data_IF_971941307949
#
_entry.id   IF_971941307949
#
_cell.length_a   1.000
_cell.length_b   1.000
_cell.length_c   1.000
_cell.angle_alpha   90.00
_cell.angle_beta   90.00
_cell.angle_gamma   90.00
#
_symmetry.space_group_name_H-M   'P 1'
#
loop_
_entity.id
_entity.type
_entity.pdbx_description
1 polymer ?
#
# COMPACT_ATOMS: atom_id res chain seq x y z
N UNK A 1 -6.92 26.73 -7.93
CA UNK A 1 -6.20 25.98 -6.76
C UNK A 1 -5.50 25.11 -7.49
N UNK A 2 -4.22 25.49 -6.36
CA UNK A 2 -3.07 24.72 -7.12
C UNK A 2 -3.12 23.21 -6.35
N UNK A 3 -3.19 22.24 -7.28
CA UNK A 3 -3.31 20.73 -6.76
C UNK A 3 -1.63 20.54 -6.92
N UNK A 4 -1.20 20.22 -5.62
CA UNK A 4 0.35 20.01 -5.52
C UNK A 4 0.39 18.49 -5.12
N UNK A 5 0.94 17.81 -6.46
CA UNK A 5 0.82 16.17 -6.81
C UNK A 5 2.40 15.87 -6.03
N UNK A 6 2.97 16.92 -5.35
CA UNK A 6 3.98 15.88 -4.67
C UNK A 6 4.06 16.58 -3.40
N UNK A 7 2.74 16.72 -2.78
CA UNK A 7 3.28 17.86 -1.24
C UNK A 7 2.59 16.65 -0.38
N UNK A 8 2.56 14.92 -0.56
CA UNK A 8 2.68 14.38 0.31
C UNK A 8 3.46 13.50 0.87
N UNK A 9 3.90 14.19 1.49
CA UNK A 9 5.59 13.70 2.04
C UNK A 9 5.09 12.85 3.37
N UNK A 10 3.86 12.84 4.16
CA UNK A 10 3.81 12.23 5.43
C UNK A 10 2.75 10.81 5.29
N UNK A 11 2.77 10.43 3.82
CA UNK A 11 2.32 8.99 3.58
C UNK A 11 3.19 8.17 2.73
N UNK A 12 2.93 6.85 2.87
CA UNK A 12 3.69 5.98 2.11
C UNK A 12 3.33 6.13 0.59
N UNK A 13 4.20 5.87 0.04
CA UNK A 13 3.68 6.37 -1.75
C UNK A 13 4.23 5.19 -2.36
N UNK A 14 3.65 4.53 -2.82
CA UNK A 14 4.55 3.80 -4.61
C UNK A 14 5.07 4.39 -5.37
N UNK A 15 6.39 4.12 -5.22
CA UNK A 15 7.01 4.72 -5.97
C UNK A 15 7.59 3.83 -7.50
N UNK A 16 7.71 2.35 -7.46
CA UNK A 16 7.53 1.66 -8.36
C UNK A 16 7.40 0.02 -8.34
N UNK A 17 6.78 -0.39 -9.21
CA UNK A 17 6.88 -1.79 -9.15
C UNK A 17 7.18 -2.60 -9.51
N UNK A 18 7.71 -4.23 -9.20
CA UNK A 18 8.46 -4.46 -10.06
C UNK A 18 7.87 -5.96 -9.71
N UNK A 19 7.72 -7.30 -9.94
CA UNK A 19 7.31 -9.09 -9.64
C UNK A 19 8.24 -8.80 -8.69
N UNK A 20 7.88 -9.15 -7.32
CA UNK A 20 8.68 -9.47 -6.32
C UNK A 20 9.28 -8.59 -5.36
N UNK A 21 9.37 -7.29 -5.90
CA UNK A 21 10.01 -6.11 -4.88
C UNK A 21 9.22 -4.89 -5.74
N UNK A 22 8.66 -4.11 -4.89
CA UNK A 22 7.85 -3.12 -4.90
C UNK A 22 8.85 -2.09 -3.87
N UNK A 23 9.01 -0.42 -4.26
CA UNK A 23 10.02 0.52 -4.08
C UNK A 23 9.11 1.74 -3.63
N UNK A 24 8.95 2.10 -2.29
CA UNK A 24 8.33 2.89 -1.65
C UNK A 24 8.72 3.86 -1.33
N UNK A 25 8.68 5.48 -1.07
CA UNK A 25 8.65 6.46 -0.70
C UNK A 25 8.22 6.67 1.01
N UNK A 26 9.37 6.33 1.97
CA UNK A 26 8.75 6.10 3.13
C UNK A 26 7.82 7.77 3.27
N UNK A 27 7.01 8.37 4.66
CA UNK A 27 7.08 9.14 5.28
C UNK A 27 8.10 9.76 6.14
N UNK A 28 7.61 11.45 5.67
CA UNK A 28 8.85 11.97 6.59
C UNK A 28 7.98 12.01 8.09
N UNK A 29 9.49 11.62 9.10
CA UNK A 29 9.15 11.53 10.06
C UNK A 29 10.35 12.43 11.05
N UNK A 30 9.91 12.44 12.30
CA UNK A 30 11.26 12.91 13.30
C UNK A 30 12.47 11.86 13.41
N UNK A 31 12.45 10.76 12.86
CA UNK A 31 13.56 9.81 13.12
C UNK A 31 14.16 9.52 11.75
N UNK A 32 13.42 9.97 11.15
CA UNK A 32 14.19 9.49 9.30
C UNK A 32 14.32 10.89 8.84
N UNK A 33 14.37 11.93 9.68
CA UNK A 33 14.18 13.52 8.99
C UNK A 33 14.69 14.34 9.84
N UNK A 34 16.40 14.72 10.31
CA UNK A 34 16.72 15.02 11.22
C UNK A 34 16.58 16.67 10.98
N UNK A 35 16.67 17.12 11.44
CA UNK A 35 16.15 19.05 11.36
C UNK A 35 17.58 19.55 10.55
N UNK A 36 16.75 20.43 9.33
CA UNK A 36 17.82 21.04 8.66
C UNK A 36 18.68 21.80 9.30
N UNK A 37 19.98 21.58 9.07
CA UNK A 37 21.21 22.67 9.35
C UNK A 37 21.20 24.62 8.65
N UNK A 38 20.91 25.04 9.19
CA UNK A 38 21.94 26.89 8.97
C UNK A 38 22.18 26.32 7.55
N UNK A 39 21.54 27.33 6.84
CA UNK A 39 22.18 27.28 4.79
C UNK A 39 21.65 25.94 4.47
N UNK A 40 21.25 25.08 4.93
CA UNK A 40 20.51 24.26 3.47
C UNK A 40 19.59 24.63 3.09
N UNK A 41 19.45 24.71 1.49
CA UNK A 41 18.57 25.67 0.67
C UNK A 41 17.66 24.56 -0.14
N UNK A 42 17.84 23.31 0.34
CA UNK A 42 16.52 22.15 -0.56
C UNK A 42 16.50 21.08 1.01
N UNK A 43 15.18 20.62 -0.03
CA UNK A 43 14.19 19.92 1.54
C UNK A 43 14.98 18.78 1.11
N UNK A 44 15.56 17.91 2.29
CA UNK A 44 15.91 16.38 1.48
C UNK A 44 15.19 15.27 0.86
N UNK A 45 15.69 14.70 0.05
CA UNK A 45 14.83 13.87 -0.97
C UNK A 45 14.33 12.56 0.24
N UNK A 46 13.11 12.27 0.37
CA UNK A 46 12.47 11.41 0.96
C UNK A 46 12.90 10.05 0.77
N UNK A 47 13.35 9.55 1.84
CA UNK A 47 13.79 8.02 1.62
C UNK A 47 12.74 6.89 0.78
N UNK A 48 13.44 6.01 0.33
CA UNK A 48 13.18 4.86 -0.37
C UNK A 48 13.41 3.62 0.04
N UNK A 49 12.18 2.89 0.51
CA UNK A 49 12.25 1.50 1.04
C UNK A 49 12.29 0.70 -0.65
N UNK A 50 12.66 -0.63 -0.56
CA UNK A 50 12.35 -1.76 -1.28
C UNK A 50 11.61 -2.66 0.22
N UNK A 51 10.36 -3.35 -0.49
CA UNK A 51 10.08 -4.37 0.19
C UNK A 51 9.58 -5.06 -0.86
N UNK A 52 10.35 -6.34 -0.46
CA UNK A 52 10.34 -7.74 -0.77
C UNK A 52 9.17 -8.72 -0.37
N UNK A 53 8.36 -9.28 -1.66
CA UNK A 53 6.97 -10.22 -1.15
C UNK A 53 6.03 -9.65 -0.75
N UNK A 54 4.86 -10.16 -0.72
CA UNK A 54 3.89 -9.52 -0.18
C UNK A 54 3.15 -8.34 0.89
N UNK A 55 2.79 -7.44 0.68
CA UNK A 55 2.49 -6.52 2.37
C UNK A 55 1.43 -6.18 2.02
N UNK A 56 1.46 -4.82 3.35
CA UNK A 56 0.13 -4.40 3.80
C UNK A 56 0.51 -2.94 3.37
N UNK A 57 -0.06 -1.79 2.80
CA UNK A 57 0.41 -0.67 2.89
C UNK A 57 -1.03 0.06 3.10
N UNK A 58 -0.66 1.31 4.05
CA UNK A 58 -1.53 2.79 4.32
C UNK A 58 -0.69 3.67 4.31
N UNK A 59 -1.79 5.21 3.76
CA UNK A 59 -0.99 6.10 4.50
C UNK A 59 0.07 6.33 5.11
N UNK A 60 -0.16 5.72 6.13
CA UNK A 60 0.28 5.43 7.47
C UNK A 60 0.99 4.26 8.17
N UNK A 61 1.06 3.36 7.55
CA UNK A 61 1.30 1.84 7.68
C UNK A 61 2.35 1.26 6.60
N UNK A 62 2.64 0.33 7.18
CA UNK A 62 3.55 -0.78 6.32
C UNK A 62 3.76 -1.70 7.41
N UNK A 63 3.34 -2.71 6.56
CA UNK A 63 3.06 -3.77 7.69
C UNK A 63 4.31 -4.97 6.48
N UNK A 64 4.94 -5.58 6.93
CA UNK A 64 6.14 -6.59 5.76
C UNK A 64 5.79 -7.80 6.48
N UNK A 65 5.98 -8.83 5.59
CA UNK A 65 5.85 -10.43 5.54
C UNK A 65 4.67 -10.82 5.49
N UNK A 66 3.38 -10.21 5.04
CA UNK A 66 2.23 -10.22 4.87
C UNK A 66 2.18 -12.22 4.21
N UNK A 67 1.68 -12.95 5.01
CA UNK A 67 1.56 -14.11 4.53
C UNK A 67 1.17 -14.61 3.04
N UNK A 68 0.06 -14.11 2.46
CA UNK A 68 -0.68 -14.89 1.55
C UNK A 68 0.79 -14.07 0.50
N UNK A 69 1.26 -15.57 -0.49
CA UNK A 69 1.78 -15.10 -1.69
C UNK A 69 0.80 -14.75 -2.85
N UNK A 70 -0.56 -15.50 -3.01
CA UNK A 70 -1.25 -15.73 -4.14
C UNK A 70 -2.50 -15.75 -3.41
N UNK A 71 -3.56 -15.61 -4.49
CA UNK A 71 -4.99 -15.32 -4.01
C UNK A 71 -5.12 -16.88 -3.67
N UNK A 72 -4.84 -18.17 -4.05
CA UNK A 72 -5.18 -19.77 -3.54
C UNK A 72 -4.38 -19.81 -1.97
N UNK A 73 -3.40 -18.59 -1.59
CA UNK A 73 -3.24 -18.81 -0.19
C UNK A 73 -3.94 -17.74 1.21
N UNK A 74 -4.77 -16.91 0.08
CA UNK A 74 -5.49 -16.22 0.94
C UNK A 74 -6.87 -16.53 1.79
N UNK A 75 -6.34 -16.30 2.86
CA UNK A 75 -7.40 -16.78 4.16
C UNK A 75 -8.28 -15.73 4.78
N UNK A 76 -9.24 -16.02 5.34
CA UNK A 76 -10.05 -15.05 5.96
C UNK A 76 -9.15 -14.10 7.10
N UNK A 77 -8.64 -14.94 7.85
CA UNK A 77 -8.04 -14.49 8.89
C UNK A 77 -6.30 -13.03 8.37
N UNK A 78 -5.90 -13.34 7.26
CA UNK A 78 -5.08 -12.67 6.54
C UNK A 78 -5.79 -11.78 6.18
N UNK A 79 -6.96 -11.43 6.51
CA UNK A 79 -7.46 -10.14 6.21
C UNK A 79 -7.91 -9.33 7.55
N UNK A 80 -7.71 -9.99 8.97
CA UNK A 80 -7.76 -9.51 10.03
C UNK A 80 -6.95 -7.80 10.21
N UNK A 81 -5.55 -8.22 9.32
CA UNK A 81 -4.39 -6.96 9.91
C UNK A 81 -4.53 -5.72 8.91
N UNK A 82 -5.66 -6.14 7.78
CA UNK A 82 -6.55 -5.36 7.27
C UNK A 82 -7.50 -4.18 8.27
N UNK A 83 -8.26 -5.34 8.60
CA UNK A 83 -9.63 -4.67 9.21
C UNK A 83 -9.15 -4.14 10.73
N UNK A 84 -8.15 -4.23 10.85
CA UNK A 84 -7.45 -3.46 12.33
C UNK A 84 -7.43 -2.17 11.68
N UNK A 85 -6.78 -1.72 10.34
CA UNK A 85 -6.52 -0.13 10.07
C UNK A 85 -7.79 0.08 10.12
N UNK A 86 -8.94 -0.05 10.41
CA UNK A 86 -10.64 0.75 9.99
C UNK A 86 -10.18 1.70 8.67
N UNK A 87 -9.97 0.65 7.29
CA UNK A 87 -10.21 1.10 6.36
C UNK A 87 -11.39 1.70 5.84
N UNK A 88 -11.58 3.08 4.96
CA UNK A 88 -12.59 3.06 4.19
C UNK A 88 -12.90 2.58 2.96
N UNK A 89 -11.35 1.92 2.33
CA UNK A 89 -11.47 1.40 1.15
C UNK A 89 -10.07 0.31 1.22
N UNK A 90 -10.15 -1.26 0.57
CA UNK A 90 -9.08 -1.72 0.29
C UNK A 90 -9.22 -2.23 -0.73
N UNK A 91 -7.83 -2.19 -1.09
CA UNK A 91 -7.26 -2.20 -2.62
C UNK A 91 -6.89 -3.92 -2.43
N UNK A 92 -6.84 -4.90 -3.04
CA UNK A 92 -6.85 -6.00 -3.02
C UNK A 92 -5.96 -6.53 -4.23
N UNK A 93 -4.63 -6.35 -4.03
CA UNK A 93 -3.57 -6.70 -5.58
C UNK A 93 -3.52 -8.67 -5.69
N UNK A 94 -3.47 -9.04 -6.63
CA UNK A 94 -3.97 -10.23 -6.72
C UNK A 94 -2.21 -11.20 -7.36
N UNK A 95 -1.19 -10.36 -7.42
CA UNK A 95 -0.09 -10.90 -8.30
C UNK A 95 -0.22 -10.30 -9.48
N UNK A 96 1.08 -11.05 -10.55
CA UNK A 96 1.05 -10.78 -11.45
C UNK A 96 -0.37 -10.46 -12.49
N UNK A 97 -1.27 -11.60 -12.43
CA UNK A 97 -2.56 -11.48 -13.02
C UNK A 97 -3.62 -10.96 -12.22
N UNK A 98 -4.49 -10.68 -12.58
CA UNK A 98 -6.47 -10.56 -11.90
C UNK A 98 -6.98 -11.60 -11.61
N UNK A 99 -6.95 -11.71 -10.21
CA UNK A 99 -7.21 -13.24 -9.88
C UNK A 99 -8.54 -13.29 -8.85
N UNK A 100 -10.04 -13.55 -9.00
CA UNK A 100 -10.93 -13.31 -7.98
C UNK A 100 -10.89 -14.16 -6.94
N UNK A 101 -10.92 -13.58 -5.28
CA UNK A 101 -10.98 -14.57 -4.73
C UNK A 101 -12.57 -15.37 -4.31
N UNK A 102 -12.59 -15.71 -3.40
CA UNK A 102 -14.06 -16.59 -3.38
C UNK A 102 -14.63 -15.81 -2.34
N UNK A 103 -15.75 -15.37 -2.68
CA UNK A 103 -16.90 -14.25 -1.79
C UNK A 103 -16.70 -14.36 -0.54
N UNK A 104 -16.55 -15.69 -0.33
CA UNK A 104 -16.57 -15.39 0.83
C UNK A 104 -15.53 -15.68 1.95
N UNK A 105 -14.09 -14.60 0.99
CA UNK A 105 -13.42 -14.24 1.69
C UNK A 105 -13.57 -12.82 1.76
N UNK A 106 -14.03 -12.04 1.39
CA UNK A 106 -14.15 -11.24 1.56
C UNK A 106 -15.66 -10.55 2.76
N UNK A 107 -16.49 -11.58 2.60
CA UNK A 107 -17.29 -11.57 3.33
C UNK A 107 -17.26 -10.05 5.02
N UNK A 108 -16.63 -10.80 5.71
CA UNK A 108 -16.19 -9.78 6.22
C UNK A 108 -15.55 -8.19 6.40
N UNK A 109 -15.06 -7.94 5.26
CA UNK A 109 -14.91 -6.58 5.13
C UNK A 109 -16.42 -6.06 4.46
N UNK A 110 -17.41 -6.58 3.90
CA UNK A 110 -18.64 -6.13 3.39
C UNK A 110 -19.24 -5.94 4.44
N UNK A 111 -19.20 -7.02 5.45
CA UNK A 111 -20.37 -6.58 6.38
C UNK A 111 -19.87 -5.80 7.42
N UNK A 112 -18.51 -5.14 7.36
CA UNK A 112 -18.43 -3.72 7.87
C UNK A 112 -18.42 -2.74 6.81
N UNK A 113 -19.20 -2.80 6.09
CA UNK A 113 -19.24 -1.63 5.13
C UNK A 113 -18.06 -1.37 4.34
N UNK A 114 -16.99 -1.62 4.17
CA UNK A 114 -15.41 -1.20 3.53
C UNK A 114 -15.83 -1.67 2.29
N UNK A 115 -15.25 -0.95 1.73
CA UNK A 115 -15.38 -1.19 -0.30
C UNK A 115 -14.48 -1.98 0.01
N UNK A 116 -14.35 -3.05 -1.45
CA UNK A 116 -12.94 -3.63 -1.79
C UNK A 116 -13.31 -3.47 -2.97
N UNK A 117 -11.55 -3.60 -3.66
CA UNK A 117 -11.55 -3.20 -4.87
C UNK A 117 -10.45 -4.94 -5.47
N UNK A 118 -10.62 -5.38 -6.45
CA UNK A 118 -9.55 -6.45 -6.87
C UNK A 118 -8.83 -5.95 -7.88
N UNK A 119 -7.51 -5.97 -7.90
CA UNK A 119 -7.16 -5.84 -9.46
C UNK A 119 -5.58 -6.84 -9.28
N UNK A 120 -4.74 -6.67 -10.37
CA UNK A 120 -3.41 -7.37 -10.28
C UNK A 120 -2.42 -6.24 -9.29
N UNK A 121 -1.28 -6.45 -9.33
CA UNK A 121 -0.82 -5.62 -8.42
C UNK A 121 -0.16 -4.45 -9.12
N UNK A 122 0.26 -4.79 -9.83
CA UNK A 122 0.58 -3.29 -10.86
C UNK A 122 -0.48 -2.30 -10.48
N UNK A 123 -1.85 -2.85 -11.08
CA UNK A 123 -3.01 -1.78 -11.19
C UNK A 123 -3.15 -1.24 -9.94
N UNK A 124 -2.84 -2.39 -8.81
CA UNK A 124 -3.35 -1.70 -7.14
C UNK A 124 -2.38 -0.58 -6.52
N UNK A 125 -0.60 -0.98 -6.97
CA UNK A 125 0.05 0.20 -6.75
C UNK A 125 -0.75 1.59 -7.56
N UNK A 126 -0.70 1.37 -8.41
CA UNK A 126 -1.00 2.80 -9.18
C UNK A 126 -2.28 3.21 -8.68
N UNK A 127 -3.76 2.60 -8.41
CA UNK A 127 -4.48 3.00 -7.96
C UNK A 127 -5.11 3.72 -6.40
N UNK A 128 -3.61 2.51 -5.29
CA UNK A 128 -3.31 2.99 -4.37
C UNK A 128 -3.15 4.52 -4.19
N UNK A 129 -1.69 4.90 -5.18
CA UNK A 129 -1.47 6.56 -5.13
C UNK A 129 -2.26 7.39 -5.37
N UNK A 130 -3.33 7.06 -6.02
CA UNK A 130 -4.80 7.74 -6.36
C UNK A 130 -5.35 8.28 -5.51
N UNK A 131 -6.04 7.08 -4.90
CA UNK A 131 -6.41 7.57 -3.89
C UNK A 131 -6.20 8.20 -2.54
N UNK A 132 -5.10 7.54 -2.21
CA UNK A 132 -4.26 8.02 -1.02
C UNK A 132 -3.53 9.71 -1.25
N UNK A 133 -3.86 9.83 -2.77
CA UNK A 133 -3.85 11.08 -2.65
C UNK A 133 -5.18 12.04 -3.09
N UNK A 134 -5.95 11.85 -3.19
CA UNK A 134 -7.21 11.96 -2.81
C UNK A 134 -7.57 12.36 -1.49
N UNK A 135 -6.61 12.44 -0.53
CA UNK A 135 -7.04 11.74 1.17
C UNK A 135 -7.80 10.98 1.48
N UNK A 136 -8.08 9.83 0.62
CA UNK A 136 -8.88 8.49 1.16
C UNK A 136 -8.02 7.49 1.60
N UNK A 137 -8.91 7.21 3.12
CA UNK A 137 -8.35 5.91 3.79
C UNK A 137 -8.44 4.70 3.42
N UNK A 138 -6.99 4.53 2.61
CA UNK A 138 -6.94 3.05 1.51
C UNK A 138 -6.32 2.04 2.25
N UNK A 139 -6.66 1.10 2.24
CA UNK A 139 -5.75 -0.01 2.79
C UNK A 139 -5.51 -1.37 1.70
N UNK A 140 -3.97 -1.22 1.07
CA UNK A 140 -3.75 -2.09 -0.08
C UNK A 140 -2.93 -3.10 0.45
N UNK A 141 -3.30 -4.65 -0.03
CA UNK A 141 -3.11 -5.32 0.49
C UNK A 141 -2.58 -5.65 -0.98
N UNK A 142 -1.11 -6.10 -1.14
CA UNK A 142 -0.09 -6.69 -2.16
C UNK A 142 0.14 -7.87 -2.10
N UNK A 143 -0.24 -8.91 -2.65
CA UNK A 143 0.36 -10.38 -2.71
C UNK A 143 1.26 -9.62 -4.15
N UNK A 144 2.65 -10.16 -3.94
CA UNK A 144 3.66 -9.99 -4.81
C UNK A 144 5.05 -11.15 -4.78
N UNK A 145 4.83 -12.20 -5.56
CA UNK A 145 5.10 -13.39 -5.39
C UNK A 145 6.28 -13.23 -6.36
N UNK A 146 7.57 -13.35 -6.61
CA UNK A 146 9.02 -12.75 -7.67
C UNK A 146 8.43 -13.60 -8.69
N UNK A 147 9.39 -12.80 -9.85
CA UNK A 147 8.82 -13.40 -11.07
C UNK A 147 9.14 -15.03 -11.29
N UNK A 148 8.69 -15.54 -11.71
CA UNK A 148 9.04 -17.04 -12.22
C UNK A 148 9.59 -16.92 -13.51
#
# INVERSE_FOLDING_TARGET
MQVNIDSDIYSYTIRAYQAGEIALTVPYSAENNRPQMPGEQAPRPLEVETVTGSFIVSPRHLLRDWAPTHIDNLQAEHLNAILELQPELVLLGTGARLTFPAPQLLASLHRQRIGVEVMDTAAACRTYNILMGEGRFVVAGLMNPAAQ
#
